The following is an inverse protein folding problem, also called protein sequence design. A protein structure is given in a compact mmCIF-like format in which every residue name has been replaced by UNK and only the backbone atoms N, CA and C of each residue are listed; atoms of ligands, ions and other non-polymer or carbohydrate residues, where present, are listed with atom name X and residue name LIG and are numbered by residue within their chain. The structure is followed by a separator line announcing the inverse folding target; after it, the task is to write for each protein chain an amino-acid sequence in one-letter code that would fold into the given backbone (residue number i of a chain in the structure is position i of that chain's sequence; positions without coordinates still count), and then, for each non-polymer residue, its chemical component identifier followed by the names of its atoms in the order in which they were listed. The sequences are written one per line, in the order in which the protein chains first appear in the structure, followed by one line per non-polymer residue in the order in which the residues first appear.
data_IF_902316713333
#
_entry.id   IF_902316713333
#
_cell.length_a   1.000
_cell.length_b   1.000
_cell.length_c   1.000
_cell.angle_alpha   90.00
_cell.angle_beta   90.00
_cell.angle_gamma   90.00
#
_symmetry.space_group_name_H-M   'P 1'
#
loop_
_entity.id
_entity.type
_entity.pdbx_description
1 polymer ?
#
# COMPACT_ATOMS: atom_id res chain seq x y z
N UNK A 1 19.59 50.61 -14.64
CA UNK A 1 19.50 49.47 -13.78
C UNK A 1 19.01 48.47 -14.89
N UNK A 2 19.48 47.48 -15.65
CA UNK A 2 19.39 46.82 -16.83
C UNK A 2 18.10 45.77 -16.55
N UNK A 3 16.95 46.09 -17.59
CA UNK A 3 15.88 45.19 -17.38
C UNK A 3 16.27 43.60 -17.57
N UNK A 4 17.27 43.17 -17.84
CA UNK A 4 17.46 42.15 -18.10
C UNK A 4 17.22 41.44 -16.86
N UNK A 5 17.54 42.35 -15.72
CA UNK A 5 18.00 41.48 -14.23
C UNK A 5 16.56 40.97 -13.58
N UNK A 6 15.53 42.05 -13.86
CA UNK A 6 14.09 41.86 -13.18
C UNK A 6 13.03 41.01 -13.86
N UNK A 7 13.89 40.95 -15.43
CA UNK A 7 12.80 39.42 -16.07
C UNK A 7 13.25 37.87 -15.47
N UNK A 8 14.84 38.27 -15.65
CA UNK A 8 15.45 36.61 -14.66
C UNK A 8 14.34 36.35 -13.08
N UNK A 9 14.59 37.12 -12.36
CA UNK A 9 13.64 37.28 -10.66
C UNK A 9 12.46 36.95 -10.86
N UNK A 10 11.39 37.28 -11.83
CA UNK A 10 10.33 36.79 -12.08
C UNK A 10 10.12 35.70 -12.95
N UNK A 11 11.10 34.85 -13.62
CA UNK A 11 11.05 33.55 -13.91
C UNK A 11 11.13 32.82 -12.64
N UNK A 12 12.12 32.91 -12.22
CA UNK A 12 12.65 31.97 -10.83
C UNK A 12 11.69 31.94 -9.95
N UNK A 13 10.64 33.44 -9.40
CA UNK A 13 9.81 33.28 -8.61
C UNK A 13 8.65 32.68 -8.76
N UNK A 14 8.16 32.76 -10.23
CA UNK A 14 7.40 31.64 -11.41
C UNK A 14 7.29 29.92 -11.02
N UNK A 15 8.82 29.79 -11.35
CA UNK A 15 9.31 28.51 -11.14
C UNK A 15 8.77 27.84 -9.61
N UNK A 16 9.32 28.97 -8.56
CA UNK A 16 9.12 28.45 -7.48
C UNK A 16 8.12 27.88 -6.86
N UNK A 17 7.20 29.19 -7.52
CA UNK A 17 5.36 28.92 -7.00
C UNK A 17 4.93 27.99 -7.38
N UNK A 18 5.33 27.85 -8.99
CA UNK A 18 4.80 26.30 -9.90
C UNK A 18 5.19 24.97 -9.07
N UNK A 19 6.48 24.97 -8.31
CA UNK A 19 6.92 23.91 -7.46
C UNK A 19 6.48 23.94 -6.57
N UNK A 20 6.33 24.92 -5.26
CA UNK A 20 5.55 24.60 -4.33
C UNK A 20 4.51 24.28 -4.57
N UNK A 21 3.28 24.59 -5.57
CA UNK A 21 2.25 24.70 -5.48
C UNK A 21 1.83 23.04 -6.31
N UNK A 22 2.94 23.18 -6.71
CA UNK A 22 3.22 21.07 -7.44
C UNK A 22 3.44 20.20 -6.57
N UNK A 23 4.61 20.77 -5.48
CA UNK A 23 4.78 19.54 -4.45
C UNK A 23 3.56 19.66 -3.41
N UNK A 24 3.14 20.91 -2.86
CA UNK A 24 1.66 20.87 -1.89
C UNK A 24 0.59 19.81 -2.36
N UNK A 25 0.56 19.86 -3.33
CA UNK A 25 -0.65 18.88 -4.26
C UNK A 25 -0.03 17.08 -4.09
N UNK A 26 1.28 16.64 -4.70
CA UNK A 26 1.50 15.76 -4.27
C UNK A 26 1.39 15.55 -2.96
N UNK A 27 2.05 16.08 -2.24
CA UNK A 27 1.99 15.85 -0.58
C UNK A 27 1.12 15.45 0.15
N UNK A 28 -0.04 16.27 -0.54
CA UNK A 28 -1.71 16.12 -0.12
C UNK A 28 -2.22 14.71 -0.28
N UNK A 29 -1.73 14.66 -1.97
CA UNK A 29 -2.43 13.56 -2.44
C UNK A 29 -1.41 12.28 -1.76
N UNK A 30 -0.08 12.19 -1.24
CA UNK A 30 0.20 11.10 -0.59
C UNK A 30 0.26 10.95 0.93
N UNK A 31 -0.94 11.85 1.45
CA UNK A 31 -0.88 11.75 2.67
C UNK A 31 -1.50 10.36 3.17
N UNK A 32 -1.37 9.59 4.72
CA UNK A 32 -1.76 8.76 4.94
C UNK A 32 -3.52 8.72 4.87
N UNK A 33 -4.70 7.75 4.36
CA UNK A 33 -5.77 7.54 4.88
C UNK A 33 -6.01 7.82 6.20
N UNK A 34 -6.99 8.39 6.40
CA UNK A 34 -7.95 9.20 7.57
C UNK A 34 -8.59 8.24 8.17
N UNK A 35 -9.30 8.08 9.16
CA UNK A 35 -10.61 7.83 9.19
C UNK A 35 -11.79 8.55 8.49
N UNK A 36 -12.46 8.00 8.05
CA UNK A 36 -13.99 8.51 7.85
C UNK A 36 -15.08 8.34 8.03
N UNK A 37 -15.80 9.14 9.38
CA UNK A 37 -17.26 8.68 9.45
C UNK A 37 -18.47 8.29 8.83
N UNK A 38 -18.28 8.73 7.63
CA UNK A 38 -19.39 8.54 6.68
C UNK A 38 -18.99 7.78 5.79
N UNK A 39 -17.91 6.75 5.75
CA UNK A 39 -17.31 5.82 5.32
C UNK A 39 -17.88 4.50 6.03
N UNK A 40 -18.63 3.41 5.94
CA UNK A 40 -19.47 2.57 5.93
C UNK A 40 -18.35 1.35 6.20
N UNK A 41 -17.13 2.00 5.88
CA UNK A 41 -16.21 0.76 6.26
C UNK A 41 -15.62 -0.25 7.74
N UNK A 42 -15.77 1.06 8.74
CA UNK A 42 -16.08 1.19 10.09
C UNK A 42 -16.80 1.74 10.97
N UNK A 43 -17.25 1.20 12.36
CA UNK A 43 -18.34 1.61 13.37
C UNK A 43 -17.53 2.73 13.63
N UNK A 44 -16.26 2.81 13.87
CA UNK A 44 -15.31 4.17 14.72
C UNK A 44 -13.99 3.92 14.30
N UNK A 45 -12.98 5.12 14.37
CA UNK A 45 -12.30 5.84 14.26
C UNK A 45 -11.22 4.54 15.18
N UNK A 46 -11.90 3.67 16.32
CA UNK A 46 -10.75 2.82 17.17
C UNK A 46 -10.99 1.64 16.29
N UNK A 47 -11.77 1.18 15.29
CA UNK A 47 -12.12 0.10 15.15
C UNK A 47 -10.84 -0.07 13.92
N UNK A 48 -10.82 1.51 12.68
CA UNK A 48 -10.45 2.05 11.58
C UNK A 48 -8.88 1.90 11.90
N UNK A 49 -8.45 1.93 13.13
CA UNK A 49 -7.07 2.51 13.35
C UNK A 49 -6.43 0.61 14.49
N UNK A 50 -7.37 0.55 14.42
CA UNK A 50 -7.12 -0.89 15.46
C UNK A 50 -6.77 -1.83 14.21
N UNK A 51 -7.35 -1.61 12.89
CA UNK A 51 -6.70 -2.84 11.56
C UNK A 51 -5.60 -2.07 11.07
N UNK A 52 -5.57 -0.92 11.06
CA UNK A 52 -4.40 -0.07 10.20
C UNK A 52 -2.70 -0.75 11.32
N UNK A 53 -3.35 -0.42 12.81
CA UNK A 53 -2.15 -1.20 13.64
C UNK A 53 -1.69 -2.66 13.11
N UNK A 54 -2.81 -3.69 12.70
CA UNK A 54 -2.75 -4.94 12.32
C UNK A 54 -1.95 -5.02 11.10
N UNK A 55 -2.05 -4.15 10.17
CA UNK A 55 -1.35 -4.05 8.94
C UNK A 55 -0.62 -3.89 8.77
N UNK A 56 0.19 -2.26 9.58
CA UNK A 56 1.32 -2.49 9.87
C UNK A 56 2.04 -3.08 10.69
N UNK A 57 1.64 -4.01 11.19
CA UNK A 57 2.42 -4.94 12.17
C UNK A 57 2.92 -6.39 11.13
N UNK A 58 2.09 -6.43 10.14
CA UNK A 58 2.76 -7.24 9.27
C UNK A 58 3.71 -6.93 8.00
N UNK A 59 3.23 -5.62 8.19
CA UNK A 59 4.33 -4.99 6.94
C UNK A 59 5.37 -4.89 7.81
N UNK A 60 5.62 -4.48 9.44
CA UNK A 60 6.83 -4.29 9.82
C UNK A 60 7.61 -5.47 9.60
N UNK A 61 6.97 -6.76 9.97
CA UNK A 61 7.15 -7.92 9.77
C UNK A 61 7.92 -8.46 8.78
N UNK A 62 7.51 -8.05 7.49
CA UNK A 62 7.79 -8.19 6.53
C UNK A 62 9.04 -7.89 5.84
N UNK A 63 8.95 -6.84 6.38
CA UNK A 63 10.40 -5.69 6.39
C UNK A 63 11.50 -6.26 6.72
N UNK A 64 11.51 -6.85 7.94
CA UNK A 64 12.19 -7.38 9.11
C UNK A 64 12.48 -8.69 8.44
N UNK A 65 11.90 -9.82 8.34
CA UNK A 65 12.31 -10.76 7.48
C UNK A 65 13.08 -10.88 6.13
N UNK A 66 12.86 -10.03 5.46
CA UNK A 66 13.38 -10.07 4.33
C UNK A 66 14.57 -8.46 3.85
N UNK A 67 15.16 -7.84 5.09
CA UNK A 67 15.88 -6.99 5.09
C UNK A 67 17.36 -7.45 4.60
N UNK A 68 17.43 -8.37 4.35
CA UNK A 68 18.92 -9.33 4.43
C UNK A 68 19.06 -10.46 3.35
N UNK A 69 17.52 -10.77 2.91
CA UNK A 69 17.22 -12.04 1.74
C UNK A 69 17.40 -11.73 0.84
N UNK A 70 17.21 -12.44 -0.13
CA UNK A 70 17.07 -12.70 -1.64
C UNK A 70 15.80 -12.57 -2.51
N UNK A 71 15.20 -11.75 -2.26
CA UNK A 71 13.66 -12.56 -2.83
C UNK A 71 13.56 -12.20 -4.62
N UNK A 72 14.28 -12.37 -5.03
CA UNK A 72 14.58 -13.46 -6.37
C UNK A 72 14.63 -14.88 -6.30
N UNK A 73 15.12 -15.53 -5.09
CA UNK A 73 15.05 -16.69 -5.13
C UNK A 73 13.98 -17.34 -4.55
N UNK A 74 13.43 -18.07 -5.64
CA UNK A 74 11.87 -19.01 -4.57
C UNK A 74 11.99 -19.77 -4.01
N UNK A 75 13.13 -20.54 -3.04
CA UNK A 75 12.78 -20.68 -1.81
C UNK A 75 12.91 -20.18 -1.03
N UNK A 76 13.52 -18.77 -1.07
CA UNK A 76 13.71 -17.54 -0.15
C UNK A 76 11.94 -17.15 0.17
N UNK A 77 11.50 -16.60 -0.98
CA UNK A 77 10.05 -16.09 -0.74
C UNK A 77 9.46 -17.26 -0.46
N UNK A 78 9.39 -18.56 -0.59
CA UNK A 78 8.28 -19.77 -0.11
C UNK A 78 8.81 -19.69 1.67
N UNK A 79 9.94 -19.56 1.78
CA UNK A 79 10.28 -19.38 3.19
C UNK A 79 9.28 -18.26 4.00
N UNK A 80 9.72 -16.79 3.53
CA UNK A 80 9.27 -15.83 3.49
C UNK A 80 7.35 -16.03 3.58
N UNK A 81 7.18 -16.64 2.81
CA UNK A 81 5.42 -16.68 2.65
C UNK A 81 5.12 -17.65 3.45
N UNK A 82 6.00 -18.56 4.19
CA UNK A 82 5.43 -19.43 5.50
C UNK A 82 5.47 -18.78 6.64
N UNK A 83 6.31 -17.86 6.57
CA UNK A 83 7.26 -17.76 8.24
C UNK A 83 5.04 -16.22 8.17
N UNK A 84 4.92 -15.44 7.30
CA UNK A 84 4.17 -14.49 6.80
C UNK A 84 2.71 -15.42 7.15
N UNK A 85 2.58 -16.19 6.91
CA UNK A 85 0.98 -17.50 7.18
C UNK A 85 1.17 -18.05 8.71
N UNK A 86 2.64 -18.16 9.36
CA UNK A 86 2.65 -18.77 10.44
C UNK A 86 2.35 -17.33 11.96
N UNK A 87 2.79 -16.17 11.61
CA UNK A 87 2.49 -14.82 11.87
C UNK A 87 0.90 -14.44 12.13
N UNK A 88 0.57 -15.23 10.91
CA UNK A 88 -1.36 -14.90 10.51
C UNK A 88 -2.00 -15.88 11.50
N UNK A 89 -1.27 -17.46 11.28
CA UNK A 89 -2.64 -18.26 12.65
C UNK A 89 -1.55 -17.42 13.63
N UNK A 90 -1.00 -17.59 14.29
CA UNK A 90 -0.52 -16.65 15.62
C UNK A 90 -1.82 -15.51 16.05
N UNK A 91 -2.14 -14.66 15.21
CA UNK A 91 -3.00 -13.34 15.06
C UNK A 91 -4.27 -13.96 15.10
N UNK A 92 -4.34 -15.31 15.16
CA UNK A 92 -5.84 -16.16 14.98
C UNK A 92 -6.65 -15.74 13.74
N UNK A 93 -5.94 -15.60 12.89
CA UNK A 93 -6.91 -15.71 11.47
C UNK A 93 -6.45 -17.65 11.18
N UNK A 94 -7.96 -17.76 10.45
CA UNK A 94 -7.91 -19.09 9.62
C UNK A 94 -7.12 -19.05 8.83
N UNK A 95 -6.02 -19.41 8.49
CA UNK A 95 -5.05 -20.24 7.37
C UNK A 95 -5.98 -20.56 6.02
N UNK A 96 -7.14 -21.64 6.64
CA UNK A 96 -7.81 -22.16 5.02
C UNK A 96 -9.05 -20.75 4.57
N UNK A 97 -8.69 -19.98 5.10
CA UNK A 97 -9.59 -18.62 4.54
C UNK A 97 -8.24 -17.55 4.48
N UNK A 98 -7.32 -17.78 4.75
CA UNK A 98 -6.44 -16.21 4.65
C UNK A 98 -4.91 -16.98 4.01
N UNK A 99 -4.13 -16.11 3.39
CA UNK A 99 -2.89 -16.76 2.94
C UNK A 99 -2.23 -15.10 2.40
N UNK A 100 -0.90 -15.65 2.66
CA UNK A 100 -0.02 -14.55 1.69
C UNK A 100 0.13 -15.26 0.60
N UNK A 101 0.41 -14.50 -0.36
CA UNK A 101 0.66 -14.72 -1.98
C UNK A 101 1.95 -13.62 -2.45
N UNK A 102 3.16 -13.86 -2.91
CA UNK A 102 4.01 -12.87 -3.66
C UNK A 102 3.40 -13.16 -5.39
N UNK A 103 3.19 -12.22 -5.96
CA UNK A 103 2.99 -11.74 -7.46
C UNK A 103 4.34 -11.03 -7.94
N UNK A 104 4.95 -12.16 -8.75
CA UNK A 104 6.39 -12.09 -9.06
C UNK A 104 6.33 -10.41 -9.90
N UNK A 105 5.37 -10.66 -11.03
CA UNK A 105 5.29 -9.78 -12.19
C UNK A 105 5.72 -8.02 -12.15
N UNK A 106 4.48 -8.07 -10.34
CA UNK A 106 4.15 -6.64 -10.75
C UNK A 106 4.68 -6.12 -8.78
N UNK A 107 5.69 -7.33 -8.25
CA UNK A 107 5.96 -6.84 -6.91
C UNK A 107 5.52 -6.88 -5.71
N UNK A 108 4.14 -7.22 -6.12
CA UNK A 108 3.30 -7.02 -5.22
C UNK A 108 3.07 -8.31 -4.01
N UNK A 109 2.81 -8.00 -3.06
CA UNK A 109 2.91 -8.93 -1.57
C UNK A 109 1.58 -8.91 -1.28
N UNK A 110 0.87 -10.12 -1.07
CA UNK A 110 -0.85 -9.48 -0.91
C UNK A 110 -1.08 -10.97 -0.01
N UNK A 111 -1.75 -10.21 1.28
CA UNK A 111 -2.10 -10.86 2.20
C UNK A 111 -4.08 -10.87 1.47
N UNK A 112 -4.13 -11.86 0.85
CA UNK A 112 -5.86 -12.65 0.20
C UNK A 112 -6.61 -13.58 1.21
N UNK A 113 -8.02 -13.47 0.61
CA UNK A 113 -8.57 -14.89 0.89
C UNK A 113 -8.11 -16.25 0.31
N UNK A 114 -7.57 -16.99 0.47
CA UNK A 114 -7.46 -18.32 -0.28
C UNK A 114 -7.49 -18.38 -1.52
N UNK A 115 -6.38 -18.23 -2.15
CA UNK A 115 -6.38 -18.55 -3.57
C UNK A 115 -7.33 -18.01 -4.60
N UNK A 116 -6.82 -16.85 -5.71
CA UNK A 116 -7.49 -16.54 -6.70
C UNK A 116 -8.31 -15.00 -6.43
N UNK A 117 -8.48 -14.61 -5.29
CA UNK A 117 -9.27 -13.51 -5.42
C UNK A 117 -8.01 -11.92 -5.52
N UNK A 118 -7.10 -12.41 -6.20
CA UNK A 118 -6.60 -10.70 -6.91
C UNK A 118 -7.45 -10.36 -7.81
N UNK A 119 -8.21 -9.36 -7.50
CA UNK A 119 -9.06 -8.64 -8.10
C UNK A 119 -8.49 -8.73 -9.59
N UNK A 120 -9.37 -9.60 -10.86
CA UNK A 120 -8.99 -8.20 -12.11
C UNK A 120 -9.48 -6.68 -11.59
N UNK A 121 -9.00 -6.27 -11.73
CA UNK A 121 -8.47 -5.06 -10.90
C UNK A 121 -9.93 -3.94 -12.22
N UNK A 122 -11.39 -4.71 -12.13
CA UNK A 122 -12.19 -4.29 -13.13
C UNK A 122 -12.67 -2.75 -12.66
N UNK A 123 -12.37 -1.88 -13.59
CA UNK A 123 -12.97 -0.46 -13.68
C UNK A 123 -12.25 0.06 -12.49
N UNK A 124 -11.38 0.76 -12.75
CA UNK A 124 -10.80 2.05 -12.10
C UNK A 124 -11.03 2.73 -10.99
N UNK A 125 -11.45 1.95 -9.83
CA UNK A 125 -11.29 2.14 -8.32
C UNK A 125 -9.99 1.24 -7.91
N UNK A 126 -9.89 -0.06 -8.47
CA UNK A 126 -8.86 -0.84 -7.88
C UNK A 126 -6.96 -0.47 -8.43
N UNK A 127 -7.26 0.85 -8.94
CA UNK A 127 -6.02 1.37 -9.33
C UNK A 127 -5.69 2.21 -8.08
N UNK A 128 -6.56 2.54 -7.38
CA UNK A 128 -6.36 3.48 -6.30
C UNK A 128 -4.80 2.76 -5.22
N UNK A 129 -5.69 1.97 -4.48
CA UNK A 129 -4.80 1.01 -4.06
C UNK A 129 -3.92 -0.08 -4.38
N UNK A 130 -3.65 0.40 -5.65
CA UNK A 130 -2.26 -0.51 -6.01
C UNK A 130 -1.42 0.30 -6.84
N UNK A 131 -1.84 0.92 -7.60
CA UNK A 131 -0.93 2.36 -8.11
C UNK A 131 -0.90 3.84 -6.84
N UNK A 132 -1.27 3.81 -6.47
CA UNK A 132 -1.62 5.06 -5.40
C UNK A 132 0.10 4.73 -4.13
N UNK A 133 -0.06 3.36 -3.27
CA UNK A 133 1.52 3.00 -2.86
C UNK A 133 2.29 3.63 -3.52
N UNK A 134 2.28 2.89 -5.15
CA UNK A 134 3.70 2.88 -5.54
C UNK A 134 4.34 4.20 -6.12
N UNK A 135 3.47 5.11 -6.48
CA UNK A 135 3.16 6.77 -6.77
C UNK A 135 3.57 7.27 -5.93
N UNK A 136 3.63 7.07 -4.10
CA UNK A 136 4.33 7.54 -3.29
C UNK A 136 4.91 6.53 -2.26
N UNK A 137 5.64 6.22 -2.76
CA UNK A 137 6.25 5.16 -2.05
C UNK A 137 7.14 5.88 -1.52
N UNK A 138 7.89 7.59 -1.93
CA UNK A 138 8.95 8.02 -0.97
C UNK A 138 8.38 8.80 0.24
N UNK A 139 6.77 8.23 -0.02
CA UNK A 139 6.25 9.38 1.25
C UNK A 139 5.78 8.36 2.39
N UNK A 140 5.88 6.83 2.66
CA UNK A 140 5.85 5.60 3.34
C UNK A 140 4.29 5.97 3.38
N UNK A 141 3.40 6.50 2.16
CA UNK A 141 1.72 6.78 2.38
C UNK A 141 0.90 5.19 2.74
N UNK A 142 0.46 5.03 3.59
CA UNK A 142 -0.56 4.11 3.98
C UNK A 142 -1.85 4.00 3.48
N UNK A 143 -2.48 3.38 2.13
CA UNK A 143 -3.42 3.75 1.82
C UNK A 143 -4.65 2.54 2.10
N UNK A 144 -6.00 3.42 2.51
CA UNK A 144 -7.10 2.52 2.57
C UNK A 144 -7.62 2.92 1.36
N UNK A 145 -8.42 1.56 1.29
CA UNK A 145 -9.83 1.80 -0.19
C UNK A 145 -11.15 0.98 0.81
N UNK A 146 -12.70 0.97 0.55
CA UNK A 146 -13.24 0.36 0.90
C UNK A 146 -14.13 0.37 -0.60
N UNK A 147 -13.88 -1.26 -1.32
CA UNK A 147 -14.47 -1.27 -2.54
C UNK A 147 -15.36 -2.63 -2.39
N UNK A 148 -16.36 -2.38 -3.93
CA UNK A 148 -17.53 -3.93 -3.83
C UNK A 148 -16.31 -4.37 -5.04
N UNK A 149 -16.09 -6.21 -4.64
CA UNK A 149 -15.66 -7.19 -5.80
C UNK A 149 -16.49 -7.71 -6.68
N UNK A 150 -17.07 -7.44 -7.55
CA UNK A 150 -17.87 -8.09 -7.99
C UNK A 150 -17.58 -9.68 -8.18
N UNK A 151 -16.28 -9.80 -9.01
CA UNK A 151 -16.15 -10.99 -8.71
C UNK A 151 -16.28 -12.12 -7.27
N UNK A 152 -16.17 -11.78 -6.43
CA UNK A 152 -16.38 -12.43 -5.26
C UNK A 152 -18.01 -11.98 -4.20
N UNK A 153 -18.23 -10.83 -5.15
CA UNK A 153 -20.05 -10.54 -4.69
C UNK A 153 -19.62 -9.90 -3.49
N UNK A 154 -18.57 -9.37 -2.93
CA UNK A 154 -18.09 -9.04 -1.31
C UNK A 154 -17.68 -7.40 -1.05
N UNK A 155 -17.98 -6.88 -0.20
CA UNK A 155 -17.88 -5.71 -0.05
C UNK A 155 -15.72 -6.02 0.66
N UNK A 156 -15.10 -5.32 -0.06
CA UNK A 156 -13.40 -5.38 0.92
C UNK A 156 -12.80 -4.24 1.19
N UNK A 157 -12.19 -4.40 2.80
CA UNK A 157 -11.17 -3.61 3.57
C UNK A 157 -9.80 -3.85 2.54
N UNK A 158 -9.18 -2.87 2.13
CA UNK A 158 -7.89 -2.93 1.35
C UNK A 158 -6.73 -1.87 2.02
N UNK A 159 -6.01 -2.42 2.54
CA UNK A 159 -4.85 -1.79 3.14
C UNK A 159 -3.51 -1.78 2.14
N UNK A 160 -2.42 -0.87 2.19
CA UNK A 160 -1.29 -1.20 1.08
C UNK A 160 -0.76 0.33 1.36
N UNK A 161 1.07 -0.23 0.99
CA UNK A 161 1.71 0.41 0.90
C UNK A 161 2.89 0.14 0.48
N UNK A 162 4.12 1.17 -0.23
CA UNK A 162 4.91 0.37 -1.13
C UNK A 162 6.00 0.35 0.33
N UNK A 163 6.90 -0.96 -0.07
CA UNK A 163 8.20 -1.14 1.12
C UNK A 163 9.12 -1.67 0.42
N UNK A 164 10.38 -0.84 0.64
CA UNK A 164 11.69 -1.26 -0.15
C UNK A 164 12.59 -1.88 0.72
N UNK A 165 12.56 -3.26 0.36
CA UNK A 165 13.44 -4.50 1.16
C UNK A 165 14.06 -5.26 0.39
N UNK A 166 14.85 -6.50 0.60
CA UNK A 166 15.67 -7.29 -0.20
C UNK A 166 17.25 -6.58 -0.35
N UNK A 167 17.83 -7.54 -0.53
CA UNK A 167 19.09 -7.40 -0.78
C UNK A 167 19.48 -6.58 -2.47
N UNK A 168 18.33 -6.86 -3.06
CA UNK A 168 17.95 -6.09 -3.86
C UNK A 168 17.72 -4.33 -4.18
N UNK A 169 16.82 -4.44 -2.90
CA UNK A 169 16.29 -2.79 -2.64
C UNK A 169 15.48 -3.01 -3.32
N UNK A 170 14.33 -3.69 -4.08
CA UNK A 170 13.12 -3.46 -5.07
C UNK A 170 11.59 -2.98 -3.72
N UNK A 171 11.15 -2.25 -4.95
CA UNK A 171 9.95 -2.07 -3.90
C UNK A 171 8.88 -2.83 -4.38
N UNK A 172 8.10 -3.46 -3.08
CA UNK A 172 7.15 -4.25 -3.02
C UNK A 172 5.52 -3.45 -2.64
N UNK A 173 4.95 -3.62 -3.32
CA UNK A 173 3.04 -3.51 -2.94
C UNK A 173 2.76 -3.90 -1.79
N UNK A 174 3.10 -3.82 -0.33
CA UNK A 174 2.40 -4.82 1.18
C UNK A 174 1.03 -4.14 0.82
N UNK A 175 0.20 -5.70 0.85
CA UNK A 175 -1.33 -5.20 0.74
C UNK A 175 -1.82 -6.29 1.62
N UNK A 176 -3.47 -5.67 2.26
CA UNK A 176 -3.74 -6.61 3.32
C UNK A 176 -5.48 -6.51 3.07
N UNK A 177 -6.21 -7.63 1.97
CA UNK A 177 -7.37 -7.19 1.96
C UNK A 177 -8.13 -8.27 2.45
N UNK A 178 -9.33 -7.66 3.19
CA UNK A 178 -10.07 -8.10 4.23
C UNK A 178 -12.10 -7.79 3.24
N UNK A 179 -12.23 -9.36 3.44
CA UNK A 179 -13.71 -8.98 2.73
C UNK A 179 -14.51 -8.96 4.03
N UNK A 180 -15.82 -8.35 3.63
CA UNK A 180 -16.68 -7.33 4.83
C UNK A 180 -17.51 -8.49 4.91
N UNK A 181 -18.41 -9.19 5.66
CA UNK A 181 -19.41 -10.41 5.66
C UNK A 181 -20.50 -9.70 6.38
#
# INVERSE_FOLDING_TARGET
MKAWSVLSFLSAALLCCAMVQGYANVTEFCEDSQWDPVQPAFASASEFNGERHLFLEFRDYFVEITSNVDLGNTTVEANVISQLNAKLTKKGFNNTVYSFTIIRSNGDITMDTILGVNPVIDNHGGRYSLGKPMLCRDFQTVVFDYTYVTRTGLQYRFWSQAVQTSVQKQFFSFRFNIPVQ
#
